data_IF_236995805097
#
_entry.id   IF_236995805097
#
_cell.length_a   1.000
_cell.length_b   1.000
_cell.length_c   1.000
_cell.angle_alpha   90.00
_cell.angle_beta   90.00
_cell.angle_gamma   90.00
#
_symmetry.space_group_name_H-M   'P 1'
#
loop_
_entity.id
_entity.type
_entity.pdbx_description
1 polymer ?
#
# COMPACT_ATOMS: atom_id res chain seq x y z
N UNK A 1 21.01 46.99 4.25
CA UNK A 1 19.92 46.15 3.61
C UNK A 1 19.81 44.17 3.78
N UNK A 2 19.81 44.11 5.36
CA UNK A 2 19.88 43.00 5.58
C UNK A 2 18.47 42.74 5.93
N UNK A 3 18.08 41.19 5.45
CA UNK A 3 16.78 40.68 5.29
C UNK A 3 17.62 39.64 6.10
N UNK A 4 17.27 39.55 7.17
CA UNK A 4 16.80 38.48 8.46
C UNK A 4 15.92 38.82 8.53
N UNK A 5 15.59 37.73 7.77
CA UNK A 5 13.89 36.78 8.10
C UNK A 5 14.33 35.46 8.81
N UNK A 6 14.18 36.23 10.01
CA UNK A 6 13.90 35.40 10.95
C UNK A 6 12.84 34.18 11.18
N UNK A 7 13.03 33.35 10.02
CA UNK A 7 12.20 32.11 9.77
C UNK A 7 11.98 31.49 10.58
N UNK A 8 11.42 31.76 11.77
CA UNK A 8 10.71 30.86 13.06
C UNK A 8 9.77 29.90 12.40
N UNK A 9 9.75 29.02 11.69
CA UNK A 9 9.10 27.74 11.14
C UNK A 9 9.31 26.77 12.32
N UNK A 10 8.66 27.23 13.16
CA UNK A 10 8.14 26.57 14.72
C UNK A 10 7.12 25.83 13.77
N UNK A 11 7.08 24.37 13.44
CA UNK A 11 6.18 23.71 12.77
C UNK A 11 5.30 23.35 14.21
N UNK A 12 3.91 23.60 14.02
CA UNK A 12 2.53 23.47 14.78
C UNK A 12 2.79 21.92 15.63
N UNK A 13 3.21 22.39 16.69
CA UNK A 13 3.02 20.94 17.29
C UNK A 13 1.95 19.78 17.40
N UNK A 14 1.14 20.72 17.03
CA UNK A 14 -0.24 19.63 16.40
C UNK A 14 0.08 19.40 14.90
N UNK A 15 0.61 19.31 14.09
CA UNK A 15 0.72 18.63 12.96
C UNK A 15 1.64 17.32 13.04
N UNK A 16 2.80 17.33 13.67
CA UNK A 16 3.46 16.46 14.65
C UNK A 16 2.71 15.14 14.99
N UNK A 17 1.83 15.63 15.95
CA UNK A 17 0.73 14.45 16.24
C UNK A 17 -0.13 14.08 15.90
N UNK A 18 -0.59 14.98 14.50
CA UNK A 18 -1.70 14.00 13.70
C UNK A 18 -0.60 12.92 12.74
N UNK A 19 0.46 13.46 12.07
CA UNK A 19 1.37 12.84 12.03
C UNK A 19 1.60 11.58 12.39
N UNK A 20 1.82 11.82 13.79
CA UNK A 20 1.86 10.06 14.92
C UNK A 20 0.84 9.32 14.68
N UNK A 21 -0.28 10.25 14.65
CA UNK A 21 -1.54 9.28 14.41
C UNK A 21 -1.92 8.43 13.88
N UNK A 22 -1.65 9.34 12.49
CA UNK A 22 -1.79 9.03 10.61
C UNK A 22 -1.28 7.20 10.76
N UNK A 23 0.25 7.99 10.93
CA UNK A 23 1.30 6.65 10.78
C UNK A 23 0.85 5.62 11.60
N UNK A 24 0.38 5.69 12.76
CA UNK A 24 -0.03 4.72 14.08
C UNK A 24 -1.05 3.88 13.10
N UNK A 25 -2.48 4.24 12.74
CA UNK A 25 -3.47 3.60 11.85
C UNK A 25 -3.09 2.64 10.80
N UNK A 26 -2.10 3.22 9.75
CA UNK A 26 -1.21 2.45 9.04
C UNK A 26 -0.61 1.59 8.99
N UNK A 27 0.16 1.81 10.04
CA UNK A 27 1.03 0.40 10.59
C UNK A 27 0.16 -0.23 11.11
N UNK A 28 -1.04 -0.29 11.71
CA UNK A 28 -1.58 -1.37 12.29
C UNK A 28 -2.49 -2.30 11.51
N UNK A 29 -2.82 -1.14 10.23
CA UNK A 29 -3.41 -1.90 9.06
C UNK A 29 -2.47 -2.84 8.18
N UNK A 30 -1.10 -2.34 8.24
CA UNK A 30 -0.66 -3.07 7.58
C UNK A 30 -0.04 -4.32 8.43
N UNK A 31 0.39 -4.29 9.46
CA UNK A 31 0.06 -5.39 10.63
C UNK A 31 -0.76 -6.49 10.13
N UNK A 32 -2.04 -5.97 10.52
CA UNK A 32 -3.62 -7.25 10.26
C UNK A 32 -2.98 -7.29 8.74
N UNK A 33 -2.80 -6.90 7.73
CA UNK A 33 -2.66 -7.25 6.26
C UNK A 33 -1.50 -8.07 6.37
N UNK A 34 -0.69 -8.23 7.07
CA UNK A 34 0.88 -9.03 7.38
C UNK A 34 0.07 -10.57 8.15
N UNK A 35 -0.71 -10.17 8.69
CA UNK A 35 -1.21 -11.90 10.28
C UNK A 35 -1.88 -12.22 9.03
N UNK A 36 -3.24 -11.37 7.92
CA UNK A 36 -4.07 -12.44 7.76
C UNK A 36 -3.09 -13.05 5.96
N UNK A 37 -2.27 -12.52 5.81
CA UNK A 37 -1.23 -13.23 4.78
C UNK A 37 -0.85 -13.93 5.02
N UNK A 38 -0.13 -14.29 6.55
CA UNK A 38 0.84 -15.69 6.56
C UNK A 38 -0.12 -16.52 7.20
N UNK A 39 -1.70 -16.00 7.95
CA UNK A 39 -2.55 -17.10 8.33
C UNK A 39 -3.08 -17.83 7.18
N UNK A 40 -3.60 -16.89 6.03
CA UNK A 40 -4.35 -17.20 4.44
C UNK A 40 -3.01 -18.53 3.49
N UNK A 41 -1.83 -18.25 4.08
CA UNK A 41 -0.39 -19.02 3.25
C UNK A 41 -0.83 -20.59 4.28
N UNK A 42 -0.82 -20.08 5.61
CA UNK A 42 -0.52 -21.63 6.07
C UNK A 42 -2.33 -22.38 6.56
N UNK A 43 -2.95 -21.55 5.85
CA UNK A 43 -4.03 -22.25 5.85
C UNK A 43 -4.53 -22.83 5.18
N UNK A 44 -3.74 -22.48 3.63
CA UNK A 44 -4.01 -23.24 2.31
C UNK A 44 -2.67 -24.27 2.07
N UNK A 45 -1.49 -23.71 2.87
CA UNK A 45 -0.57 -24.97 3.62
C UNK A 45 -1.74 -26.79 3.43
N UNK A 46 -2.18 -26.30 4.75
CA UNK A 46 -3.05 -26.77 5.55
C UNK A 46 -3.94 -27.62 4.58
N UNK A 47 -4.91 -26.88 3.61
CA UNK A 47 -5.95 -27.39 2.84
C UNK A 47 -5.54 -28.12 1.65
N UNK A 48 -4.73 -27.29 1.27
CA UNK A 48 -4.09 -27.89 0.06
C UNK A 48 -3.81 -29.86 -0.19
N UNK A 49 -3.64 -29.73 1.06
CA UNK A 49 -3.10 -31.82 1.43
C UNK A 49 -4.55 -32.28 1.73
N UNK A 50 -5.44 -31.70 2.53
CA UNK A 50 -6.72 -32.06 2.53
C UNK A 50 -7.69 -32.07 1.40
N UNK A 51 -7.56 -30.94 0.55
CA UNK A 51 -9.18 -31.42 -0.36
C UNK A 51 -8.76 -31.97 -1.71
N UNK A 52 -7.36 -32.50 -1.94
CA UNK A 52 -7.21 -33.30 -3.18
C UNK A 52 -7.94 -34.22 -3.27
N UNK A 53 -8.90 -34.58 -2.81
CA UNK A 53 -9.75 -35.90 -2.36
C UNK A 53 -11.38 -35.70 -3.21
N UNK A 54 -12.02 -34.51 -2.77
CA UNK A 54 -13.61 -34.32 -3.04
C UNK A 54 -14.23 -33.06 -3.34
N UNK A 55 -13.24 -31.33 -3.30
CA UNK A 55 -13.84 -30.73 -3.85
C UNK A 55 -14.04 -30.32 -5.02
N UNK A 56 -15.53 -29.87 -5.08
CA UNK A 56 -16.04 -28.97 -6.84
C UNK A 56 -14.67 -28.20 -7.32
N UNK A 57 -14.64 -28.60 -8.57
CA UNK A 57 -13.47 -27.21 -9.50
C UNK A 57 -13.69 -26.21 -9.10
N UNK A 58 -14.81 -25.64 -9.22
CA UNK A 58 -14.96 -24.10 -9.22
C UNK A 58 -14.89 -23.56 -7.77
N UNK A 59 -15.00 -23.89 -6.82
CA UNK A 59 -14.79 -23.22 -5.49
C UNK A 59 -13.28 -23.32 -5.23
N UNK A 60 -12.89 -24.41 -5.68
CA UNK A 60 -11.00 -24.12 -5.87
C UNK A 60 -9.96 -23.09 -6.37
N UNK A 61 -11.09 -22.69 -7.61
CA UNK A 61 -10.33 -21.37 -8.59
C UNK A 61 -10.84 -20.18 -7.90
N UNK A 62 -11.51 -20.08 -7.18
CA UNK A 62 -12.11 -18.53 -6.87
C UNK A 62 -11.45 -18.52 -5.78
N UNK A 63 -10.73 -19.26 -5.02
CA UNK A 63 -9.84 -19.26 -3.38
C UNK A 63 -8.71 -19.30 -4.07
N UNK A 64 -8.12 -19.87 -5.03
CA UNK A 64 -6.39 -19.49 -5.77
C UNK A 64 -6.64 -18.23 -5.94
N UNK A 65 -7.67 -17.23 -6.44
CA UNK A 65 -7.83 -16.13 -7.27
C UNK A 65 -7.70 -14.99 -6.12
N UNK A 66 -8.41 -15.42 -4.99
CA UNK A 66 -8.56 -14.48 -4.24
C UNK A 66 -7.59 -14.32 -2.88
N UNK A 67 -6.69 -15.75 -3.21
CA UNK A 67 -5.54 -15.82 -2.55
C UNK A 67 -4.63 -14.65 -3.05
N UNK A 68 -4.09 -15.01 -4.71
CA UNK A 68 -3.76 -14.20 -5.70
C UNK A 68 -3.72 -13.07 -5.40
N UNK A 69 -4.83 -12.36 -5.05
CA UNK A 69 -5.51 -10.67 -4.97
C UNK A 69 -4.98 -10.32 -3.67
N UNK A 70 -4.68 -11.31 -2.56
CA UNK A 70 -4.47 -10.79 -1.24
C UNK A 70 -2.96 -10.80 -1.34
N UNK A 71 -1.98 -11.17 -1.88
CA UNK A 71 -0.49 -11.54 -2.04
C UNK A 71 -0.15 -10.57 -2.35
N UNK A 72 -0.91 -9.98 -3.79
CA UNK A 72 -0.55 -8.97 -4.91
C UNK A 72 -0.75 -7.61 -3.67
N UNK A 73 -2.20 -7.26 -3.05
CA UNK A 73 -2.01 -6.50 -1.93
C UNK A 73 -1.09 -6.50 -1.05
N UNK A 74 -0.25 -7.42 -0.63
CA UNK A 74 0.54 -7.08 0.83
C UNK A 74 1.53 -6.77 -0.23
N UNK A 75 2.17 -7.22 -1.41
CA UNK A 75 3.31 -6.56 -2.05
C UNK A 75 3.55 -5.19 -2.34
N UNK A 76 2.20 -5.09 -2.70
CA UNK A 76 1.84 -3.86 -2.96
C UNK A 76 2.05 -2.53 -2.08
N UNK A 77 1.27 -3.04 -0.78
CA UNK A 77 1.41 -2.04 0.75
C UNK A 77 3.01 -2.29 1.21
N UNK A 78 3.55 -3.37 0.84
CA UNK A 78 5.49 -3.76 1.28
C UNK A 78 5.62 -2.56 0.49
N UNK A 79 5.85 -2.89 -0.78
CA UNK A 79 6.55 -1.79 -1.94
C UNK A 79 6.20 -0.15 -1.46
N UNK A 80 5.02 0.23 -1.24
CA UNK A 80 5.20 1.14 -1.22
C UNK A 80 5.03 2.51 0.47
N UNK A 81 5.33 1.17 1.44
CA UNK A 81 5.08 1.85 2.81
C UNK A 81 6.29 1.65 3.19
N UNK A 82 7.19 0.68 2.70
CA UNK A 82 8.65 0.25 3.02
C UNK A 82 9.47 2.03 3.27
N UNK A 83 9.74 2.52 1.76
CA UNK A 83 10.07 3.97 1.67
C UNK A 83 9.66 4.69 2.26
N UNK A 84 8.34 4.70 3.04
CA UNK A 84 7.78 6.20 3.65
C UNK A 84 8.47 5.35 4.99
N UNK A 85 8.59 4.57 5.61
CA UNK A 85 8.76 4.40 6.80
C UNK A 85 10.43 4.07 6.94
N UNK A 86 10.97 4.37 6.12
CA UNK A 86 12.34 4.45 6.29
C UNK A 86 12.28 6.09 6.17
N UNK A 87 11.82 7.07 5.00
CA UNK A 87 12.01 8.40 5.17
C UNK A 87 11.70 9.01 6.43
N UNK A 88 10.99 8.23 7.45
CA UNK A 88 10.39 9.16 8.54
C UNK A 88 11.20 9.14 9.62
N UNK A 89 11.86 7.35 9.72
CA UNK A 89 13.03 7.20 10.39
C UNK A 89 14.28 8.44 10.44
N UNK A 90 14.34 8.47 8.89
CA UNK A 90 15.72 9.49 8.15
C UNK A 90 15.42 10.78 8.86
N UNK A 91 14.09 10.80 9.39
CA UNK A 91 13.78 12.43 9.32
C UNK A 91 13.68 12.54 11.06
N UNK A 92 12.96 11.33 11.62
CA UNK A 92 13.39 11.54 12.73
C UNK A 92 15.19 11.30 13.67
N UNK A 93 16.05 10.42 12.90
CA UNK A 93 17.35 10.36 13.40
C UNK A 93 18.25 12.30 13.29
N UNK A 94 17.39 12.77 12.18
CA UNK A 94 17.89 13.97 11.50
C UNK A 94 17.33 15.12 12.11
N UNK A 95 16.98 15.05 12.64
CA UNK A 95 15.50 16.35 13.76
C UNK A 95 16.69 17.38 13.95
N UNK A 96 18.00 17.21 14.58
CA UNK A 96 18.56 18.45 15.32
C UNK A 96 19.22 18.67 14.67
N UNK A 97 19.42 18.51 13.14
CA UNK A 97 21.05 18.55 12.52
C UNK A 97 19.94 20.06 12.22
N UNK A 98 21.15 21.11 11.93
CA UNK A 98 20.92 22.12 10.93
C UNK A 98 21.27 22.29 9.32
N UNK A 99 20.44 22.22 8.67
CA UNK A 99 19.60 22.41 7.31
C UNK A 99 20.09 23.30 6.56
N UNK A 100 20.16 23.05 5.49
CA UNK A 100 20.10 24.26 4.23
C UNK A 100 18.84 24.11 3.81
N UNK A 101 18.38 25.36 3.11
CA UNK A 101 16.80 25.27 2.79
C UNK A 101 16.87 24.76 1.57
N UNK A 102 17.82 24.61 0.34
CA UNK A 102 17.85 23.61 -0.56
C UNK A 102 17.96 21.88 0.14
N UNK A 103 18.25 21.43 1.04
CA UNK A 103 18.18 20.52 1.50
C UNK A 103 16.50 20.10 2.08
N UNK A 104 15.68 21.11 2.61
CA UNK A 104 14.78 20.95 3.32
C UNK A 104 13.82 21.02 2.11
N UNK A 105 13.91 21.85 0.80
CA UNK A 105 12.81 21.63 -0.25
C UNK A 105 13.14 20.32 -1.13
N UNK A 106 14.34 19.88 -0.99
CA UNK A 106 14.41 18.29 -1.65
C UNK A 106 13.84 17.34 -0.64
N UNK A 107 13.78 17.33 0.40
CA UNK A 107 13.12 16.30 1.69
C UNK A 107 11.43 16.82 1.72
N UNK A 108 11.24 17.59 1.08
CA UNK A 108 9.56 18.20 1.25
C UNK A 108 8.77 17.62 0.26
N UNK A 109 9.62 17.23 -1.16
CA UNK A 109 9.46 17.05 -2.96
C UNK A 109 9.57 15.32 -1.88
N UNK A 110 10.31 15.14 -2.03
CA UNK A 110 10.44 13.41 -1.50
C UNK A 110 9.38 12.76 -0.31
N UNK A 111 8.51 13.48 0.70
CA UNK A 111 7.96 13.27 1.36
C UNK A 111 6.18 13.67 0.79
N UNK A 112 6.40 14.30 -0.57
CA UNK A 112 5.01 14.33 -1.28
C UNK A 112 5.20 13.32 -1.96
N UNK A 113 6.00 13.25 -2.61
CA UNK A 113 5.94 11.88 -3.40
C UNK A 113 5.87 10.52 -2.88
N UNK A 114 6.42 10.20 -1.75
CA UNK A 114 6.28 8.85 -0.54
C UNK A 114 5.02 8.90 -0.47
N UNK A 115 4.26 10.34 0.07
CA UNK A 115 2.83 9.92 0.11
C UNK A 115 1.51 9.40 -0.55
N UNK A 116 2.17 10.16 -1.89
CA UNK A 116 1.19 10.32 -3.41
C UNK A 116 1.42 8.54 -3.38
N UNK A 117 2.36 7.75 -3.54
CA UNK A 117 2.54 6.35 -3.59
C UNK A 117 1.63 5.46 -2.43
N UNK A 118 1.59 6.08 -1.03
CA UNK A 118 0.49 5.67 -0.10
C UNK A 118 -1.45 5.63 -0.72
N UNK A 119 -0.88 6.98 -1.23
CA UNK A 119 -2.86 6.95 -2.11
C UNK A 119 -3.02 6.39 -3.00
N UNK A 120 -1.89 5.91 -3.60
CA UNK A 120 -2.17 5.20 -5.19
C UNK A 120 -2.63 3.79 -4.69
N UNK A 121 -1.84 3.18 -3.47
CA UNK A 121 -2.15 1.88 -3.24
C UNK A 121 -3.32 1.97 -2.66
N UNK A 122 -3.89 2.60 -2.13
CA UNK A 122 -5.73 2.80 -1.60
C UNK A 122 -6.51 2.76 -3.18
N UNK A 123 -6.06 3.26 -4.35
CA UNK A 123 -6.72 3.31 -5.42
C UNK A 123 -6.73 1.76 -6.19
N UNK A 124 -5.23 1.18 -5.74
CA UNK A 124 -4.98 0.03 -6.60
C UNK A 124 -5.75 -1.21 -6.01
N UNK A 125 -6.47 -1.49 -4.81
CA UNK A 125 -7.09 -2.51 -4.73
C UNK A 125 -8.04 -2.85 -5.55
N UNK A 126 -8.82 -1.94 -5.95
CA UNK A 126 -9.76 -2.25 -7.29
C UNK A 126 -9.31 -2.45 -8.12
N UNK A 127 -8.28 -2.08 -8.44
CA UNK A 127 -7.67 -2.50 -10.22
C UNK A 127 -6.85 -3.88 -9.89
N UNK A 128 -6.56 -4.27 -8.55
CA UNK A 128 -5.77 -5.75 -8.26
C UNK A 128 -7.04 -6.52 -8.46
N UNK A 129 -8.35 -6.27 -7.60
CA UNK A 129 -9.41 -7.11 -7.65
C UNK A 129 -10.07 -7.09 -9.42
N UNK A 130 -10.16 -5.92 -10.06
CA UNK A 130 -10.40 -6.17 -11.12
C UNK A 130 -9.25 -7.08 -12.49
N UNK A 131 -8.18 -7.05 -12.17
CA UNK A 131 -7.22 -8.04 -12.73
C UNK A 131 -7.24 -9.55 -12.81
N UNK A 132 -7.39 -9.56 -10.92
CA UNK A 132 -7.27 -11.11 -10.37
C UNK A 132 -8.05 -11.59 -11.09
N UNK A 133 -9.76 -11.04 -11.35
CA UNK A 133 -11.31 -12.33 -11.70
C UNK A 133 -10.74 -11.84 -12.71
N UNK A 134 -10.06 -13.38 -13.50
CA UNK A 134 -10.16 -13.91 -14.82
C UNK A 134 -10.80 -13.84 -15.56
N UNK A 135 -12.18 -14.69 -14.30
CA UNK A 135 -13.51 -15.10 -14.75
C UNK A 135 -14.27 -13.78 -15.46
N UNK A 136 -13.77 -12.35 -14.43
CA UNK A 136 -14.54 -11.38 -14.82
C UNK A 136 -14.19 -11.23 -15.91
N UNK A 137 -12.61 -11.17 -16.42
CA UNK A 137 -11.75 -10.39 -17.67
C UNK A 137 -12.49 -11.09 -18.42
N UNK A 138 -12.56 -12.52 -18.77
CA UNK A 138 -12.96 -12.65 -19.80
C UNK A 138 -14.58 -12.28 -20.77
N UNK A 139 -15.48 -12.47 -19.01
CA UNK A 139 -16.61 -11.77 -19.01
C UNK A 139 -16.73 -10.46 -19.97
N UNK A 140 -16.12 -9.50 -19.50
CA UNK A 140 -15.77 -8.07 -19.66
C UNK A 140 -15.24 -7.78 -20.68
N UNK A 141 -14.32 -8.75 -21.40
CA UNK A 141 -13.65 -9.00 -22.89
C UNK A 141 -14.84 -9.55 -23.97
N UNK A 142 -15.95 -10.00 -23.36
CA UNK A 142 -16.55 -11.16 -24.25
C UNK A 142 -17.87 -9.65 -24.33
N UNK A 143 -18.28 -8.93 -23.03
CA UNK A 143 -18.91 -7.98 -23.43
C UNK A 143 -18.81 -6.31 -24.31
N UNK A 144 -17.55 -6.14 -23.98
CA UNK A 144 -16.88 -5.05 -24.64
C UNK A 144 -16.77 -5.51 -26.70
N UNK A 145 -15.92 -6.85 -26.80
CA UNK A 145 -15.89 -7.18 -27.88
C UNK A 145 -17.62 -7.31 -28.81
N UNK A 146 -18.83 -7.52 -27.60
CA UNK A 146 -20.02 -7.49 -28.66
C UNK A 146 -20.63 -5.72 -28.82
N UNK A 147 -20.24 -5.24 -27.51
CA UNK A 147 -20.61 -3.88 -28.10
C UNK A 147 -19.86 -3.14 -29.25
N UNK A 148 -18.52 -3.55 -29.34
CA UNK A 148 -17.19 -2.68 -30.67
C UNK A 148 -17.76 -3.75 -32.09
N UNK A 149 -18.74 -4.60 -32.08
CA UNK A 149 -18.75 -5.16 -33.39
C UNK A 149 -19.63 -4.53 -34.13
N UNK A 150 -20.79 -3.46 -33.44
CA UNK A 150 -21.95 -2.64 -33.63
C UNK A 150 -21.92 -1.39 -34.07
#
# INVERSE_FOLDING_TARGET
MDFTISNNYCAPKNIFIWGIKFSSIYLCQSILLIIFGILTIIYRQKRTIFIRRNEPYERHHVETQLTSMIITEIILVILSSLPYTIYIIYRLITIERSRNSIDIMYENIIERLLRLTIFFEASCGFYIYLFTLTSLKKRFLHILRRKLRH
#
